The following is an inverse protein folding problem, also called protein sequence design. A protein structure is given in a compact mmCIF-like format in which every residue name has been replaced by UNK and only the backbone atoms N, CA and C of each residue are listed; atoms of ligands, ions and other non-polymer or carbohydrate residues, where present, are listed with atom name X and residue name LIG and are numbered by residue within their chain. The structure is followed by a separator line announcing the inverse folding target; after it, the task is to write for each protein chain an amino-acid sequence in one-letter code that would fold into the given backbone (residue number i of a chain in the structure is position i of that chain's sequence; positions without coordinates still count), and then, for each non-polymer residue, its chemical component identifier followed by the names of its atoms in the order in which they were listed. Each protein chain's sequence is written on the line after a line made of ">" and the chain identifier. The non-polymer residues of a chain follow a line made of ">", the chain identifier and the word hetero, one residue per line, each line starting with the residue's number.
data_IF_324547387643
#
_entry.id   IF_324547387643
#
_cell.length_a   1.000
_cell.length_b   1.000
_cell.length_c   1.000
_cell.angle_alpha   90.00
_cell.angle_beta   90.00
_cell.angle_gamma   90.00
#
_symmetry.space_group_name_H-M   'P 1'
#
loop_
_entity.id
_entity.type
_entity.pdbx_description
1 polymer ?
#
# COMPACT_ATOMS: atom_id res chain seq x y z
N UNK A 1 -43.94 35.52 24.99
CA UNK A 1 -42.44 35.18 24.22
C UNK A 1 -41.36 35.80 25.23
N UNK A 2 -40.33 34.82 25.39
CA UNK A 2 -39.56 34.64 26.57
C UNK A 2 -38.31 35.14 26.07
N UNK A 3 -38.04 36.89 25.61
CA UNK A 3 -36.42 37.02 25.18
C UNK A 3 -34.95 36.61 25.77
N UNK A 4 -35.69 36.35 27.18
CA UNK A 4 -33.88 35.58 27.64
C UNK A 4 -33.60 34.18 27.38
N UNK A 5 -35.08 33.00 27.16
CA UNK A 5 -34.66 32.08 26.79
C UNK A 5 -34.14 31.82 25.25
N UNK A 6 -35.09 32.63 24.47
CA UNK A 6 -34.69 33.19 22.96
C UNK A 6 -33.26 33.57 22.18
N UNK A 7 -32.25 34.40 23.87
CA UNK A 7 -31.05 34.78 23.58
C UNK A 7 -30.29 33.63 24.31
N UNK A 8 -30.58 32.87 24.88
CA UNK A 8 -29.56 31.58 25.48
C UNK A 8 -30.02 30.83 24.51
N UNK A 9 -30.94 30.19 23.34
CA UNK A 9 -30.72 30.21 22.32
C UNK A 9 -30.41 30.10 21.33
N UNK A 10 -30.37 31.38 21.06
CA UNK A 10 -29.42 31.83 20.50
C UNK A 10 -27.54 31.81 20.74
N UNK A 11 -27.72 31.84 21.55
CA UNK A 11 -25.98 31.54 21.99
C UNK A 11 -25.23 30.46 22.08
N UNK A 12 -26.23 29.48 22.43
CA UNK A 12 -25.88 27.68 21.95
C UNK A 12 -25.60 27.29 21.18
N UNK A 13 -26.65 28.14 20.25
CA UNK A 13 -26.53 27.92 18.87
C UNK A 13 -25.36 28.47 18.23
N UNK A 14 -25.02 29.59 18.51
CA UNK A 14 -23.84 30.20 18.04
C UNK A 14 -22.25 29.08 18.44
N UNK A 15 -22.72 29.04 19.51
CA UNK A 15 -21.52 27.95 20.04
C UNK A 15 -20.62 26.66 19.94
N UNK A 16 -22.19 26.27 19.50
CA UNK A 16 -22.51 24.99 18.42
C UNK A 16 -21.74 25.05 17.13
N UNK A 17 -22.24 25.67 16.68
CA UNK A 17 -21.42 26.13 14.87
C UNK A 17 -20.16 26.67 15.14
N UNK A 18 -19.77 27.07 16.15
CA UNK A 18 -18.38 27.17 16.16
C UNK A 18 -17.35 25.77 16.70
N UNK A 19 -18.28 25.62 17.84
CA UNK A 19 -17.66 23.80 18.30
C UNK A 19 -17.07 23.15 16.84
N UNK A 20 -18.64 23.16 16.01
CA UNK A 20 -18.53 21.95 14.96
C UNK A 20 -17.41 22.09 13.98
N UNK A 21 -17.47 23.43 13.53
CA UNK A 21 -16.59 24.16 12.84
C UNK A 21 -15.16 23.67 12.91
N UNK A 22 -14.30 23.99 14.04
CA UNK A 22 -13.08 23.54 14.88
C UNK A 22 -12.73 22.28 15.15
N UNK A 23 -13.82 21.22 15.33
CA UNK A 23 -13.41 19.51 15.06
C UNK A 23 -13.51 19.48 13.79
N UNK A 24 -14.95 20.19 12.88
CA UNK A 24 -13.78 19.58 11.25
C UNK A 24 -12.44 20.13 10.60
N UNK A 25 -11.90 21.38 10.91
CA UNK A 25 -10.73 21.49 10.48
C UNK A 25 -10.08 20.86 11.53
N UNK A 26 -9.99 20.43 12.50
CA UNK A 26 -8.94 19.40 13.32
C UNK A 26 -8.95 17.98 12.60
N UNK A 27 -10.43 17.64 11.88
CA UNK A 27 -10.22 16.35 11.13
C UNK A 27 -9.61 16.10 10.10
N UNK A 28 -10.02 17.61 8.82
CA UNK A 28 -9.42 17.48 7.83
C UNK A 28 -7.94 17.37 8.22
N UNK A 29 -7.19 18.43 9.04
CA UNK A 29 -5.81 18.75 9.47
C UNK A 29 -5.41 16.88 9.61
N UNK A 30 -6.07 16.40 10.29
CA UNK A 30 -5.51 14.83 10.70
C UNK A 30 -5.55 14.05 9.69
N UNK A 31 -6.59 14.11 8.50
CA UNK A 31 -6.98 13.76 7.31
C UNK A 31 -5.34 13.98 6.37
N UNK A 32 -4.83 15.42 6.36
CA UNK A 32 -3.85 15.98 5.68
C UNK A 32 -2.77 14.90 6.35
N UNK A 33 -2.54 14.72 7.38
CA UNK A 33 -1.33 14.35 8.06
C UNK A 33 -1.41 12.53 7.99
N UNK A 34 -2.68 12.32 7.57
CA UNK A 34 -2.80 10.49 7.32
C UNK A 34 -1.91 10.80 5.51
N UNK A 35 -2.56 11.54 5.57
CA UNK A 35 -2.33 11.19 3.24
C UNK A 35 -0.48 11.37 3.45
N UNK A 36 -0.06 12.59 4.41
CA UNK A 36 1.50 12.63 4.24
C UNK A 36 2.00 11.61 4.58
N UNK A 37 1.71 10.66 5.77
CA UNK A 37 2.31 9.25 6.23
C UNK A 37 2.21 7.68 5.03
N UNK A 38 1.05 8.07 4.43
CA UNK A 38 0.44 6.86 3.38
C UNK A 38 2.08 7.27 2.28
N UNK A 39 1.99 8.41 1.89
CA UNK A 39 3.01 8.94 0.84
C UNK A 39 4.03 8.35 1.14
N UNK A 40 4.71 8.84 2.54
CA UNK A 40 6.33 8.38 3.04
C UNK A 40 6.12 7.02 3.41
N UNK A 41 5.29 6.30 3.52
CA UNK A 41 5.36 4.68 3.41
C UNK A 41 5.23 4.41 2.18
N UNK A 42 4.30 4.51 1.17
CA UNK A 42 4.49 4.26 -0.13
C UNK A 42 6.07 4.39 -0.84
N UNK A 43 6.78 5.64 -0.08
CA UNK A 43 8.29 5.61 -0.85
C UNK A 43 8.90 4.27 0.08
N UNK A 44 8.74 4.77 0.95
CA UNK A 44 9.78 3.55 1.45
C UNK A 44 9.15 2.40 1.35
N UNK A 45 8.09 1.40 1.09
CA UNK A 45 7.58 0.76 0.24
C UNK A 45 8.39 0.12 -0.87
N UNK A 46 8.32 1.24 -2.22
CA UNK A 46 8.51 1.03 -3.36
C UNK A 46 10.55 1.21 -3.71
N UNK A 47 10.69 1.56 -2.75
CA UNK A 47 12.25 1.39 -2.28
C UNK A 47 12.59 0.37 -1.89
N UNK A 48 11.80 -0.15 -1.24
CA UNK A 48 12.42 -1.60 -0.51
C UNK A 48 11.76 -2.96 -1.76
N UNK A 49 10.43 -2.96 -1.92
CA UNK A 49 10.64 -3.51 -3.14
C UNK A 49 11.66 -2.80 -4.35
N UNK A 50 11.89 -2.16 -4.57
CA UNK A 50 13.23 -2.38 -5.49
C UNK A 50 14.43 -3.24 -5.08
N UNK A 51 14.64 -2.57 -4.14
CA UNK A 51 15.93 -3.32 -3.57
C UNK A 51 16.37 -5.33 -3.16
N UNK A 52 14.16 -5.55 -2.99
CA UNK A 52 14.13 -7.26 -2.96
C UNK A 52 14.12 -7.82 -4.46
N UNK A 53 13.51 -6.81 -5.69
CA UNK A 53 13.50 -7.14 -6.98
C UNK A 53 15.20 -7.48 -7.46
N UNK A 54 16.25 -6.55 -6.95
CA UNK A 54 17.33 -6.69 -7.68
C UNK A 54 17.99 -7.70 -6.93
N UNK A 55 17.54 -8.11 -5.62
CA UNK A 55 18.12 -9.68 -5.12
C UNK A 55 17.92 -10.78 -5.92
N UNK A 56 16.17 -10.53 -5.97
CA UNK A 56 15.29 -11.65 -7.08
C UNK A 56 16.08 -12.19 -8.31
N UNK A 57 16.87 -10.82 -8.71
CA UNK A 57 17.28 -10.88 -10.22
C UNK A 57 18.41 -11.56 -10.07
N UNK A 58 19.28 -11.25 -8.72
CA UNK A 58 20.72 -11.80 -8.82
C UNK A 58 20.47 -13.31 -8.39
N UNK A 59 19.59 -13.87 -8.11
CA UNK A 59 19.37 -15.50 -7.34
C UNK A 59 18.78 -15.78 -8.82
N UNK A 60 17.92 -15.12 -9.39
CA UNK A 60 17.71 -15.39 -10.89
C UNK A 60 19.09 -15.69 -11.51
N UNK A 61 19.69 -15.38 -11.76
CA UNK A 61 20.78 -14.92 -12.75
C UNK A 61 21.77 -16.11 -11.93
N UNK A 62 21.96 -16.35 -11.02
CA UNK A 62 22.48 -17.16 -10.40
C UNK A 62 22.18 -18.85 -10.46
N UNK A 63 21.12 -19.10 -10.53
CA UNK A 63 20.51 -20.24 -10.72
C UNK A 63 20.43 -20.61 -12.05
N UNK A 64 20.10 -19.70 -13.49
CA UNK A 64 20.18 -20.25 -14.54
C UNK A 64 21.15 -20.81 -14.97
N UNK A 65 22.82 -19.62 -14.56
CA UNK A 65 24.02 -20.48 -14.81
C UNK A 65 24.28 -21.35 -14.21
N UNK A 66 23.83 -21.59 -12.85
CA UNK A 66 24.12 -23.08 -12.20
C UNK A 66 23.41 -24.07 -13.04
N UNK A 67 22.77 -23.90 -14.39
CA UNK A 67 21.97 -24.53 -14.74
C UNK A 67 22.32 -24.92 -16.53
N UNK A 68 23.00 -24.11 -16.94
CA UNK A 68 23.69 -24.32 -17.78
C UNK A 68 23.03 -22.97 -18.82
N UNK A 69 21.59 -22.23 -18.51
CA UNK A 69 21.45 -21.47 -19.41
C UNK A 69 22.14 -20.15 -19.42
N UNK A 70 22.40 -19.20 -20.92
CA UNK A 70 22.45 -18.35 -20.75
C UNK A 70 22.30 -17.35 -20.61
N UNK A 71 22.56 -16.48 -19.93
CA UNK A 71 21.90 -15.01 -19.79
C UNK A 71 21.69 -14.20 -20.65
N UNK A 72 20.86 -13.11 -21.35
CA UNK A 72 20.50 -12.32 -22.49
C UNK A 72 20.26 -10.89 -21.24
N UNK A 73 21.13 -10.27 -21.22
CA UNK A 73 21.12 -8.92 -20.31
C UNK A 73 21.06 -7.65 -21.82
N UNK A 74 19.70 -7.97 -22.44
CA UNK A 74 19.44 -7.05 -23.61
C UNK A 74 18.72 -5.71 -22.38
N UNK A 75 19.70 -4.56 -22.29
CA UNK A 75 19.32 -3.09 -21.90
C UNK A 75 20.34 -2.74 -20.69
N UNK A 76 21.78 -2.50 -20.66
CA UNK A 76 22.51 -1.96 -19.77
C UNK A 76 21.75 -0.70 -18.80
N UNK A 77 21.28 -0.15 -19.90
CA UNK A 77 20.48 1.20 -18.70
C UNK A 77 19.22 0.72 -17.94
N UNK A 78 18.92 -0.53 -18.16
CA UNK A 78 17.47 -0.79 -17.19
C UNK A 78 17.72 -1.46 -16.06
N UNK A 79 18.85 -1.98 -15.96
CA UNK A 79 19.76 -2.44 -14.55
C UNK A 79 19.54 -1.80 -13.42
N UNK A 80 19.17 -0.31 -13.68
CA UNK A 80 18.53 0.84 -12.48
C UNK A 80 17.09 0.98 -12.60
N UNK A 81 16.17 0.56 -13.32
CA UNK A 81 14.74 0.33 -13.28
C UNK A 81 14.00 -0.81 -12.74
N UNK A 82 12.75 -0.24 -12.14
CA UNK A 82 11.87 -1.36 -11.43
C UNK A 82 11.49 -2.38 -12.35
N UNK A 83 12.05 -2.34 -13.42
CA UNK A 83 11.13 -3.24 -14.52
C UNK A 83 11.92 -3.98 -15.38
N UNK A 84 13.28 -3.99 -14.82
CA UNK A 84 14.71 -5.07 -15.16
C UNK A 84 13.99 -6.47 -15.37
N UNK A 85 13.65 -6.80 -16.56
CA UNK A 85 13.31 -8.30 -17.10
C UNK A 85 14.43 -9.09 -17.34
N UNK A 86 14.96 -9.88 -16.52
CA UNK A 86 15.89 -10.76 -17.20
C UNK A 86 15.45 -11.83 -17.41
N UNK A 87 16.39 -12.31 -18.24
CA UNK A 87 16.14 -13.43 -19.66
C UNK A 87 16.92 -14.44 -19.49
N UNK A 88 17.04 -15.63 -19.48
CA UNK A 88 17.81 -16.55 -19.73
C UNK A 88 17.38 -17.52 -20.98
N UNK A 89 18.17 -18.06 -21.59
CA UNK A 89 17.73 -19.04 -23.11
C UNK A 89 18.89 -20.39 -22.59
N UNK A 90 18.22 -21.10 -23.33
CA UNK A 90 18.52 -22.94 -23.39
C UNK A 90 18.31 -23.12 -24.63
N UNK A 91 18.84 -23.42 -25.60
CA UNK A 91 18.23 -23.47 -27.21
C UNK A 91 17.17 -22.73 -27.76
N UNK A 92 16.22 -22.90 -28.18
CA UNK A 92 15.09 -22.04 -28.53
C UNK A 92 14.34 -21.43 -27.50
N UNK A 93 14.53 -22.34 -25.75
CA UNK A 93 13.73 -22.39 -24.38
C UNK A 93 14.00 -20.94 -24.23
N UNK A 94 13.14 -19.87 -23.91
CA UNK A 94 13.70 -18.85 -22.92
C UNK A 94 12.60 -18.65 -21.48
N UNK A 95 13.53 -18.42 -20.35
CA UNK A 95 12.79 -18.18 -19.41
C UNK A 95 13.63 -16.75 -18.44
N UNK A 96 12.15 -16.08 -18.13
CA UNK A 96 12.30 -14.69 -17.90
C UNK A 96 11.42 -14.29 -16.47
N UNK A 97 11.82 -13.42 -15.81
CA UNK A 97 10.97 -12.58 -14.94
C UNK A 97 10.51 -11.23 -15.11
N UNK A 98 9.31 -11.13 -15.39
CA UNK A 98 8.51 -10.03 -15.80
C UNK A 98 7.56 -9.53 -14.74
N UNK A 99 7.35 -7.74 -14.77
CA UNK A 99 6.99 -7.21 -13.69
C UNK A 99 5.60 -6.67 -14.25
N UNK A 100 4.40 -6.62 -13.71
CA UNK A 100 3.67 -5.70 -13.61
C UNK A 100 3.73 -4.96 -13.24
N UNK A 101 3.38 -3.43 -13.77
CA UNK A 101 3.74 -2.15 -13.13
C UNK A 101 2.94 -1.42 -11.95
N UNK A 102 1.78 -2.13 -12.36
CA UNK A 102 0.22 -1.53 -11.64
C UNK A 102 0.28 -2.35 -10.12
N UNK A 103 0.01 -4.04 -10.33
CA UNK A 103 -0.12 -4.94 -9.64
C UNK A 103 1.11 -4.95 -8.94
N UNK A 104 2.69 -4.36 -9.00
CA UNK A 104 3.60 -5.49 -8.75
C UNK A 104 3.71 -6.88 -8.89
N UNK A 105 3.00 -7.50 -9.25
CA UNK A 105 3.28 -9.19 -9.61
C UNK A 105 4.05 -9.17 -10.69
N UNK A 106 4.77 -10.34 -10.42
CA UNK A 106 5.87 -10.95 -11.09
C UNK A 106 5.52 -12.19 -11.82
N UNK A 107 5.59 -12.58 -12.75
CA UNK A 107 5.55 -13.67 -13.50
C UNK A 107 7.01 -14.34 -13.90
N UNK A 108 7.24 -15.28 -13.46
CA UNK A 108 8.27 -16.24 -13.95
C UNK A 108 7.41 -16.76 -15.29
N UNK A 109 8.22 -16.58 -16.68
CA UNK A 109 7.89 -17.05 -17.96
C UNK A 109 8.64 -18.41 -18.57
N UNK A 110 7.94 -19.33 -19.41
CA UNK A 110 8.37 -19.77 -20.44
C UNK A 110 8.15 -19.61 -21.84
N UNK A 111 9.03 -18.92 -22.24
CA UNK A 111 8.44 -18.82 -24.42
C UNK A 111 7.75 -17.76 -23.86
N UNK A 112 7.79 -16.72 -23.17
CA UNK A 112 6.82 -15.66 -22.67
C UNK A 112 5.68 -15.62 -22.09
N UNK A 113 4.98 -17.10 -21.95
CA UNK A 113 4.24 -17.41 -21.24
C UNK A 113 4.39 -17.29 -19.48
N UNK A 114 3.47 -17.09 -18.91
CA UNK A 114 3.48 -17.02 -17.68
C UNK A 114 3.65 -18.40 -17.11
N UNK A 115 4.23 -19.00 -16.57
CA UNK A 115 3.99 -20.27 -15.74
C UNK A 115 4.04 -20.43 -14.11
N UNK A 116 4.70 -19.29 -13.56
CA UNK A 116 4.22 -18.96 -11.91
C UNK A 116 3.90 -17.63 -11.58
N UNK A 117 2.78 -17.08 -11.41
CA UNK A 117 2.88 -15.74 -10.82
C UNK A 117 3.00 -15.70 -9.15
N UNK A 118 3.88 -14.60 -8.92
CA UNK A 118 4.07 -14.46 -7.79
C UNK A 118 4.13 -13.04 -7.16
N UNK A 119 4.12 -12.56 -6.35
CA UNK A 119 3.96 -11.48 -5.67
C UNK A 119 5.89 -10.95 -4.37
N UNK A 120 6.48 -9.83 -4.25
CA UNK A 120 7.09 -9.49 -3.35
C UNK A 120 5.87 -8.93 -2.23
N UNK A 121 6.03 -9.16 -1.10
CA UNK A 121 5.34 -8.18 -0.01
C UNK A 121 5.43 -8.83 1.35
N UNK A 122 5.41 -8.33 2.28
CA UNK A 122 6.05 -8.02 3.72
C UNK A 122 4.82 -9.76 4.13
N UNK A 123 5.61 -9.97 5.25
CA UNK A 123 5.16 -11.48 5.86
C UNK A 123 3.62 -11.37 5.83
N UNK A 124 2.77 -12.01 5.96
CA UNK A 124 1.28 -12.00 6.27
C UNK A 124 1.05 -11.40 7.49
N UNK A 125 1.48 -11.74 8.52
CA UNK A 125 1.76 -10.84 9.75
C UNK A 125 1.51 -9.65 10.09
N UNK A 126 2.06 -8.98 8.84
CA UNK A 126 2.43 -7.61 8.83
C UNK A 126 1.40 -6.96 7.79
N UNK A 127 1.16 -5.48 7.78
CA UNK A 127 0.35 -4.57 7.65
C UNK A 127 -0.03 -4.43 6.05
N UNK A 128 -0.93 -4.77 5.23
CA UNK A 128 -0.96 -4.58 3.84
C UNK A 128 -1.14 -3.07 3.81
N UNK A 129 -0.54 -2.43 3.15
CA UNK A 129 -0.64 -0.76 2.83
C UNK A 129 -2.14 -0.51 2.33
N UNK A 130 -2.98 -1.45 1.10
CA UNK A 130 -3.71 -0.96 0.38
C UNK A 130 -5.32 -0.94 1.28
N UNK A 131 -5.45 -1.11 2.84
CA UNK A 131 -6.20 -1.27 3.57
C UNK A 131 -6.39 0.11 4.64
N UNK A 132 -4.98 1.26 4.62
CA UNK A 132 -4.63 2.46 5.32
C UNK A 132 -6.34 3.04 5.68
N UNK A 133 -6.45 3.13 4.27
CA UNK A 133 -7.34 4.50 4.20
C UNK A 133 -9.38 3.78 3.89
N UNK A 134 -9.07 1.78 4.25
CA UNK A 134 -10.51 1.23 4.33
C UNK A 134 -11.19 1.12 5.72
N UNK A 135 -12.56 0.98 5.31
CA UNK A 135 -13.43 1.09 6.40
C UNK A 135 -13.55 2.37 7.61
N UNK A 136 -12.72 3.07 6.93
CA UNK A 136 -13.37 4.58 7.53
C UNK A 136 -14.37 5.12 7.45
N UNK A 137 -15.27 4.69 8.58
CA UNK A 137 -16.89 4.78 9.20
C UNK A 137 -16.98 5.11 10.36
N UNK A 138 -18.33 6.24 10.22
CA UNK A 138 -18.73 7.18 11.11
C UNK A 138 -20.56 7.38 10.95
N UNK A 139 -20.87 6.61 11.71
CA UNK A 139 -22.21 6.94 12.13
C UNK A 139 -23.09 6.35 10.78
N UNK A 140 -22.50 4.74 10.44
CA UNK A 140 -22.64 4.30 9.12
C UNK A 140 -22.20 4.81 8.10
N UNK A 141 -21.85 6.31 7.46
CA UNK A 141 -21.65 6.98 6.38
C UNK A 141 -19.85 5.47 6.55
N UNK A 142 -19.49 5.36 4.99
CA UNK A 142 -18.56 5.23 4.83
C UNK A 142 -17.64 6.61 4.18
N UNK A 143 -16.37 6.67 4.25
CA UNK A 143 -15.44 7.60 3.61
C UNK A 143 -15.77 7.01 1.55
N UNK A 144 -16.10 6.05 1.50
CA UNK A 144 -15.89 5.22 -0.03
C UNK A 144 -17.31 5.94 -0.55
N UNK A 145 -18.00 5.93 0.33
CA UNK A 145 -19.56 6.31 -0.28
C UNK A 145 -19.51 7.56 -0.94
N UNK A 146 -19.11 8.77 -0.43
CA UNK A 146 -18.24 10.12 -0.87
C UNK A 146 -17.46 10.11 -2.05
N UNK A 147 -17.03 8.95 -2.99
CA UNK A 147 -16.17 8.89 -4.26
C UNK A 147 -14.97 7.44 -3.82
N UNK A 148 -14.11 7.90 -5.00
CA UNK A 148 -13.65 6.23 -5.43
C UNK A 148 -12.18 7.10 -4.65
N UNK A 149 -12.06 7.77 -5.05
CA UNK A 149 -10.83 8.45 -4.54
C UNK A 149 -11.03 9.02 -3.27
N UNK A 150 -10.47 8.74 -2.01
CA UNK A 150 -10.49 8.91 -0.79
C UNK A 150 -9.67 9.77 -0.45
N UNK A 151 -8.59 10.40 -1.08
CA UNK A 151 -7.42 11.51 -1.02
C UNK A 151 -8.31 12.86 -1.65
N UNK A 152 -9.75 12.32 -2.02
CA UNK A 152 -11.00 13.91 -2.18
C UNK A 152 -12.30 14.04 -2.04
N UNK A 153 -12.88 12.83 -1.34
CA UNK A 153 -13.97 12.29 -1.22
C UNK A 153 -13.62 12.73 0.53
N UNK A 154 -12.86 12.79 1.01
CA UNK A 154 -12.25 13.10 2.79
C UNK A 154 -13.26 14.48 3.04
N UNK A 155 -13.19 15.61 2.52
CA UNK A 155 -14.01 16.98 2.28
C UNK A 155 -15.23 16.55 2.70
N UNK A 156 -15.88 16.41 1.95
CA UNK A 156 -17.36 16.12 1.44
C UNK A 156 -17.59 15.24 3.13
N UNK A 157 -16.99 14.05 2.92
CA UNK A 157 -17.25 13.30 4.31
C UNK A 157 -16.97 13.62 5.36
N UNK A 158 -15.66 14.42 6.08
CA UNK A 158 -15.81 15.60 7.06
C UNK A 158 -17.08 16.59 7.01
N UNK A 159 -17.57 17.27 6.36
CA UNK A 159 -18.36 18.61 5.81
C UNK A 159 -19.41 17.75 6.54
N UNK A 160 -20.04 16.31 6.06
CA UNK A 160 -21.45 15.81 5.83
C UNK A 160 -21.70 15.64 7.53
N UNK A 161 -20.69 15.74 8.65
CA UNK A 161 -20.60 15.66 9.93
C UNK A 161 -21.48 17.11 10.36
N UNK A 162 -22.52 17.01 11.46
CA UNK A 162 -22.84 17.97 11.81
C UNK A 162 -23.26 17.95 13.10
N UNK A 163 -22.71 17.06 13.80
CA UNK A 163 -22.62 16.77 15.45
C UNK A 163 -21.39 17.17 15.74
N UNK A 164 -20.89 17.26 17.15
CA UNK A 164 -19.43 16.87 17.57
C UNK A 164 -19.33 15.61 17.92
N UNK A 165 -20.04 14.97 18.36
CA UNK A 165 -19.87 13.46 18.85
C UNK A 165 -19.36 13.07 17.52
N UNK A 166 -20.28 13.11 16.48
CA UNK A 166 -19.89 11.75 15.33
C UNK A 166 -18.09 12.78 14.76
N UNK A 167 -17.94 14.03 14.66
CA UNK A 167 -16.43 14.49 13.99
C UNK A 167 -15.53 13.81 15.55
N UNK A 168 -15.70 13.79 16.38
CA UNK A 168 -14.94 13.35 17.42
C UNK A 168 -14.82 12.03 17.44
N UNK A 169 -15.61 11.19 16.94
CA UNK A 169 -15.86 9.78 16.33
C UNK A 169 -14.78 9.59 15.42
N UNK A 170 -15.12 10.30 14.50
CA UNK A 170 -14.29 10.32 12.84
C UNK A 170 -12.87 10.85 13.69
N UNK A 171 -12.55 11.47 14.56
CA UNK A 171 -11.33 12.26 14.57
C UNK A 171 -10.21 10.59 15.44
N UNK A 172 -11.31 10.00 16.18
CA UNK A 172 -10.13 9.11 16.95
C UNK A 172 -10.25 8.09 16.05
N UNK A 173 -11.21 7.86 14.88
CA UNK A 173 -10.54 7.06 13.74
C UNK A 173 -9.49 7.17 13.04
N UNK A 174 -9.49 8.12 12.73
CA UNK A 174 -8.27 8.94 11.72
C UNK A 174 -6.64 8.97 12.58
N UNK A 175 -7.10 8.95 13.94
CA UNK A 175 -6.02 8.98 14.89
C UNK A 175 -5.40 7.50 15.09
N UNK A 176 -6.18 6.60 15.01
CA UNK A 176 -5.84 5.01 14.96
C UNK A 176 -5.24 4.77 13.36
N UNK A 177 -5.93 5.30 12.63
CA UNK A 177 -4.92 4.84 11.12
C UNK A 177 -3.63 5.71 11.24
N UNK A 178 -3.60 6.79 11.72
CA UNK A 178 -2.22 7.82 12.12
C UNK A 178 -1.27 6.37 12.85
N UNK A 179 -1.59 6.05 14.00
CA UNK A 179 -0.49 5.26 14.93
C UNK A 179 -0.41 4.06 14.19
N UNK A 180 -1.09 3.40 13.49
CA UNK A 180 -1.38 2.00 12.54
C UNK A 180 0.11 2.53 11.45
N UNK A 181 -0.17 4.03 10.48
CA UNK A 181 0.71 3.99 9.38
C UNK A 181 2.05 4.46 9.87
N UNK A 182 2.01 5.40 11.01
CA UNK A 182 3.16 5.22 11.80
C UNK A 182 4.22 4.39 12.47
N UNK A 183 3.24 2.77 12.76
CA UNK A 183 4.15 1.66 13.25
C UNK A 183 4.42 1.31 11.40
N UNK A 184 3.98 1.20 10.93
CA UNK A 184 4.28 0.13 9.69
C UNK A 184 5.62 1.08 8.73
N UNK A 185 5.74 2.63 9.15
CA UNK A 185 6.82 3.31 8.55
C UNK A 185 7.62 3.05 9.27
N UNK A 186 7.71 2.88 11.06
CA UNK A 186 8.73 2.85 12.00
C UNK A 186 9.46 1.02 11.33
N UNK A 187 8.72 0.65 11.33
CA UNK A 187 9.10 -1.23 11.52
C UNK A 187 8.94 -1.43 10.01
N UNK A 188 9.10 -1.27 8.93
CA UNK A 188 9.57 -1.44 7.51
C UNK A 188 10.84 -1.97 7.14
N UNK A 189 11.45 -1.25 8.22
CA UNK A 189 13.13 -1.79 7.88
C UNK A 189 13.44 -3.18 8.71
N UNK A 190 12.62 -3.52 9.67
CA UNK A 190 13.07 -4.98 10.60
C UNK A 190 12.45 -5.60 9.94
N UNK A 191 11.85 -6.07 8.40
CA UNK A 191 11.19 -7.25 7.53
C UNK A 191 12.05 -7.28 6.53
N UNK A 192 12.09 -8.83 5.62
CA UNK A 192 12.59 -8.69 4.31
C UNK A 192 11.52 -8.70 3.78
N UNK A 193 11.32 -8.60 1.70
CA UNK A 193 10.06 -9.24 1.50
C UNK A 193 10.21 -10.71 1.06
N UNK A 194 9.13 -11.35 1.26
CA UNK A 194 8.78 -12.55 0.92
C UNK A 194 8.56 -12.68 -0.42
N UNK A 195 8.21 -14.23 -1.09
CA UNK A 195 7.85 -14.23 -2.58
C UNK A 195 6.96 -15.20 -1.76
N UNK A 196 5.21 -14.49 -2.39
CA UNK A 196 3.90 -15.42 -2.16
C UNK A 196 3.33 -15.76 -3.49
N UNK A 197 3.37 -16.95 -3.99
CA UNK A 197 2.72 -17.41 -5.60
C UNK A 197 1.36 -17.09 -5.33
N UNK A 198 0.94 -17.36 -6.45
CA UNK A 198 -0.86 -17.61 -6.99
C UNK A 198 -1.15 -18.58 -6.24
N UNK A 199 -0.56 -19.71 -6.12
CA UNK A 199 -0.86 -20.89 -5.40
C UNK A 199 -0.65 -21.22 -4.21
N UNK A 200 -0.25 -19.90 -3.07
CA UNK A 200 -1.01 -19.80 -1.52
C UNK A 200 0.92 -19.86 -1.35
N UNK A 201 1.88 -20.64 -1.54
CA UNK A 201 3.14 -20.99 -1.26
C UNK A 201 3.77 -19.67 -0.79
N UNK A 202 4.65 -19.73 0.44
CA UNK A 202 5.31 -18.88 0.65
C UNK A 202 6.80 -18.82 0.88
N UNK A 203 7.64 -18.25 0.43
CA UNK A 203 9.69 -18.29 0.10
C UNK A 203 9.74 -16.97 1.00
N UNK A 204 10.58 -17.63 2.12
CA UNK A 204 11.23 -16.50 2.90
C UNK A 204 12.68 -16.05 2.41
N UNK A 205 13.14 -17.15 1.85
CA UNK A 205 14.27 -16.57 0.54
C UNK A 205 14.34 -16.80 -0.22
N UNK A 206 14.59 -15.88 -1.45
CA UNK A 206 14.63 -16.25 -2.55
C UNK A 206 15.33 -17.54 -3.63
N UNK A 207 16.32 -17.39 -3.00
CA UNK A 207 16.95 -19.17 -3.29
C UNK A 207 16.37 -19.89 -2.99
N UNK A 208 15.72 -20.08 -2.50
CA UNK A 208 14.50 -21.63 -2.29
C UNK A 208 13.04 -21.38 -3.03
N UNK A 209 13.00 -20.16 -3.57
CA UNK A 209 12.08 -19.74 -4.64
C UNK A 209 12.04 -21.20 -5.64
N UNK A 210 13.75 -20.63 -6.30
CA UNK A 210 14.13 -21.31 -6.96
C UNK A 210 14.47 -23.10 -7.35
N UNK A 211 15.31 -22.75 -5.87
CA UNK A 211 15.52 -24.44 -5.68
C UNK A 211 14.33 -25.75 -5.90
N UNK A 212 12.87 -24.76 -5.31
CA UNK A 212 11.67 -25.70 -5.42
C UNK A 212 10.57 -25.66 -7.24
N UNK A 213 11.58 -24.67 -7.83
CA UNK A 213 10.91 -24.80 -9.04
C UNK A 213 11.11 -25.93 -9.60
N UNK A 214 10.35 -27.34 -9.49
CA UNK A 214 10.22 -28.58 -9.68
C UNK A 214 10.84 -28.90 -11.55
N UNK A 215 11.69 -29.27 -11.76
CA UNK A 215 12.27 -29.85 -13.21
C UNK A 215 10.76 -30.54 -14.25
#
# INVERSE_FOLDING_TARGET
>A
MDLKKLKAEAEFNANLVTEINALRKKALSKFDHLFSLINTYDNLWNTKFKNSYRKLIQEFKTYMKKNEFQLFDKNIESQNSMYAQPTAKYYDMTISLKVEEITKKICLTRNDKCIIEFRLDLPIKEQDYKYFLDNIVVNGRKLSDFGIYNNIAYQEFTESFTSPSDLNELIEIIDKKINYVQNAINNIHLYDFYIHTSTGETFEKFEDFFKNLKE
#
